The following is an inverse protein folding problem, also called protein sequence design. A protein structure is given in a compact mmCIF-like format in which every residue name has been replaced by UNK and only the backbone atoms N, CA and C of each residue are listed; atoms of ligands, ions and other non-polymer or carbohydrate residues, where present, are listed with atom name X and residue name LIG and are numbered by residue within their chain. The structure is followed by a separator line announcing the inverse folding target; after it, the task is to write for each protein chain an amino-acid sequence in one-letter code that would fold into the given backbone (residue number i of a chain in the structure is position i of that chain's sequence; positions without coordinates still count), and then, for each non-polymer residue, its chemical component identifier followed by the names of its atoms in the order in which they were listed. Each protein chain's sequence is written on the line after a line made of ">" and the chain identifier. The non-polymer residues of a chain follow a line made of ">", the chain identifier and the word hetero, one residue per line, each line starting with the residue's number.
data_IF_538375735383
#
_entry.id   IF_538375735383
#
_cell.length_a   1.000
_cell.length_b   1.000
_cell.length_c   1.000
_cell.angle_alpha   90.00
_cell.angle_beta   90.00
_cell.angle_gamma   90.00
#
_symmetry.space_group_name_H-M   'P 1'
#
loop_
_entity.id
_entity.type
_entity.pdbx_description
1 polymer ?
#
# COMPACT_ATOMS: atom_id res chain seq x y z
N UNK A 1 -12.09 -5.21 21.30
CA UNK A 1 -10.80 -5.15 20.67
C UNK A 1 -10.68 -6.14 19.93
N UNK A 2 -10.25 -5.66 18.34
CA UNK A 2 -10.10 -6.71 17.20
C UNK A 2 -9.13 -6.09 16.37
N UNK A 3 -8.18 -7.63 15.73
CA UNK A 3 -7.39 -6.66 14.92
C UNK A 3 -8.18 -6.75 13.51
N UNK A 4 -8.59 -5.49 12.72
CA UNK A 4 -9.37 -5.09 11.41
C UNK A 4 -7.74 -5.14 10.25
N UNK A 5 -8.57 -6.01 8.93
CA UNK A 5 -7.68 -5.86 7.87
C UNK A 5 -8.33 -4.45 6.81
N UNK A 6 -8.32 -3.51 6.54
CA UNK A 6 -8.89 -3.12 5.16
C UNK A 6 -8.25 -2.77 3.87
N UNK A 7 -8.98 -3.60 3.32
CA UNK A 7 -8.68 -3.18 2.16
C UNK A 7 -9.05 -2.10 1.36
N UNK A 8 -8.38 -1.23 0.25
CA UNK A 8 -9.16 0.04 -0.46
C UNK A 8 -8.40 -0.41 -2.16
N UNK A 9 -9.54 -0.44 -3.02
CA UNK A 9 -9.39 -0.12 -4.53
C UNK A 9 -9.00 1.49 -4.63
N UNK A 10 -8.46 1.04 -5.97
CA UNK A 10 -8.16 2.67 -6.57
C UNK A 10 -9.04 3.46 -6.66
N UNK A 11 -10.25 3.33 -6.89
CA UNK A 11 -11.51 4.17 -7.07
C UNK A 11 -11.53 4.98 -5.37
N UNK A 12 -11.55 4.04 -4.15
CA UNK A 12 -11.54 4.72 -2.83
C UNK A 12 -10.27 5.97 -2.40
N UNK A 13 -9.09 5.29 -3.69
CA UNK A 13 -8.05 6.29 -3.42
C UNK A 13 -7.82 7.31 -4.65
N UNK A 14 -8.55 7.48 -5.11
CA UNK A 14 -8.72 8.55 -6.49
C UNK A 14 -8.80 9.75 -6.34
N UNK A 15 -8.62 10.31 -5.66
CA UNK A 15 -8.21 11.65 -4.92
C UNK A 15 -7.93 11.93 -3.66
N UNK A 16 -7.46 13.19 -3.07
CA UNK A 16 -6.74 13.54 -1.90
C UNK A 16 -8.03 14.16 -0.98
N UNK A 17 -9.33 14.06 -1.59
CA UNK A 17 -10.99 14.37 -0.99
C UNK A 17 -11.36 12.52 -0.68
N UNK A 18 -10.88 11.37 -1.80
CA UNK A 18 -11.58 10.39 -1.24
C UNK A 18 -10.63 9.81 -0.20
N UNK A 19 -8.84 10.05 -0.35
CA UNK A 19 -8.22 9.36 1.12
C UNK A 19 -8.47 9.84 2.10
N UNK A 20 -8.74 11.33 2.37
CA UNK A 20 -9.34 12.14 3.43
C UNK A 20 -11.09 11.12 4.26
N UNK A 21 -11.65 10.63 3.24
CA UNK A 21 -12.93 9.96 3.54
C UNK A 21 -12.14 8.63 3.87
N UNK A 22 -11.08 7.68 3.18
CA UNK A 22 -10.67 6.52 3.62
C UNK A 22 -10.28 6.83 5.10
N UNK A 23 -9.40 7.92 5.59
CA UNK A 23 -8.68 8.57 6.79
C UNK A 23 -9.48 8.50 7.64
N UNK A 24 -10.68 9.22 7.81
CA UNK A 24 -12.20 9.26 8.72
C UNK A 24 -12.56 8.05 9.21
N UNK A 25 -12.91 7.03 7.64
CA UNK A 25 -13.19 6.25 8.26
C UNK A 25 -12.36 4.74 8.92
N UNK A 26 -11.04 4.73 8.59
CA UNK A 26 -9.93 4.19 9.64
C UNK A 26 -10.18 4.73 10.87
N UNK A 27 -10.21 5.92 10.83
CA UNK A 27 -9.92 6.72 12.69
C UNK A 27 -10.90 6.15 13.13
N UNK A 28 -12.31 6.18 12.44
CA UNK A 28 -13.44 5.38 13.08
C UNK A 28 -13.61 4.38 13.82
N UNK A 29 -12.63 3.66 13.18
CA UNK A 29 -12.52 2.49 14.15
C UNK A 29 -11.40 2.10 14.90
N UNK A 30 -10.47 2.72 14.70
CA UNK A 30 -9.69 3.04 15.54
C UNK A 30 -9.90 3.65 16.85
N UNK A 31 -10.49 5.20 16.99
CA UNK A 31 -11.17 5.46 17.94
C UNK A 31 -12.30 4.38 18.64
N UNK A 32 -12.73 3.46 18.20
CA UNK A 32 -13.37 2.81 18.81
C UNK A 32 -12.84 1.74 19.41
N UNK A 33 -11.50 1.37 19.65
CA UNK A 33 -10.34 0.71 19.70
C UNK A 33 -10.02 -0.60 19.62
N UNK A 34 -10.23 -0.36 18.18
CA UNK A 34 -9.62 -1.75 17.22
C UNK A 34 -8.01 -1.29 16.97
N UNK A 35 -7.49 -2.53 16.63
CA UNK A 35 -5.89 -2.33 16.00
C UNK A 35 -6.39 -2.36 14.02
N UNK A 36 -5.76 -1.51 13.47
CA UNK A 36 -5.86 -1.16 11.87
C UNK A 36 -5.18 -1.45 11.34
N UNK A 37 -4.78 -2.29 10.36
CA UNK A 37 -3.82 -2.14 9.35
C UNK A 37 -4.77 -1.77 7.84
N UNK A 38 -4.00 -1.04 7.27
CA UNK A 38 -4.95 -0.36 5.97
C UNK A 38 -3.77 -0.86 5.27
N UNK A 39 -4.82 -1.39 3.55
CA UNK A 39 -4.04 -1.76 2.34
C UNK A 39 -4.71 -1.15 1.88
N UNK A 40 -4.42 0.26 0.90
CA UNK A 40 -4.86 0.92 -0.30
C UNK A 40 -3.75 0.25 -1.31
N UNK A 41 -4.82 0.66 -2.46
CA UNK A 41 -4.49 0.50 -3.84
C UNK A 41 -3.63 1.85 -4.28
N UNK A 42 -3.07 1.97 -5.15
CA UNK A 42 -1.98 3.02 -5.53
C UNK A 42 -3.34 4.17 -6.36
N UNK A 43 -3.50 5.08 -6.56
CA UNK A 43 -4.31 5.91 -6.81
C UNK A 43 -5.08 6.34 -8.14
N UNK A 44 -6.29 5.68 -8.68
CA UNK A 44 -6.85 5.88 -9.61
C UNK A 44 -6.16 6.03 -11.01
N UNK A 45 -5.60 5.04 -11.83
CA UNK A 45 -4.88 5.25 -13.44
C UNK A 45 -3.37 5.29 -12.87
N UNK A 46 -2.37 5.63 -11.63
CA UNK A 46 -1.77 6.05 -11.80
C UNK A 46 -0.83 4.27 -11.98
N UNK A 47 -1.32 3.04 -11.50
CA UNK A 47 -0.63 1.74 -12.17
C UNK A 47 -0.65 2.00 -13.64
N UNK A 48 -1.53 2.43 -14.51
CA UNK A 48 -1.91 2.48 -16.12
C UNK A 48 -0.93 3.48 -16.48
N UNK A 49 -0.84 4.84 -15.81
CA UNK A 49 -0.13 5.15 -16.37
C UNK A 49 1.27 5.43 -16.04
N UNK A 50 1.97 4.46 -15.50
CA UNK A 50 3.37 3.82 -14.98
C UNK A 50 3.69 2.93 -15.93
N UNK A 51 2.99 2.16 -15.94
CA UNK A 51 3.59 0.99 -16.98
C UNK A 51 3.30 1.55 -18.68
N UNK A 52 2.45 2.43 -18.61
CA UNK A 52 1.96 3.39 -20.02
C UNK A 52 3.74 3.59 -20.31
N UNK A 53 4.41 4.50 -19.55
CA UNK A 53 5.54 4.96 -19.70
C UNK A 53 6.74 4.31 -19.65
N UNK A 54 6.18 2.65 -19.26
CA UNK A 54 7.55 2.11 -19.24
C UNK A 54 7.18 1.20 -20.67
N UNK A 55 5.70 1.40 -21.53
CA UNK A 55 5.27 0.78 -23.31
C UNK A 55 5.92 1.68 -23.92
N UNK A 56 6.16 2.88 -23.61
CA UNK A 56 6.45 3.99 -24.73
C UNK A 56 8.42 4.03 -24.89
N UNK A 57 8.65 3.33 -23.42
CA UNK A 57 10.41 3.14 -23.79
C UNK A 57 10.79 2.13 -24.33
N UNK A 58 10.30 0.78 -24.18
CA UNK A 58 10.66 -0.47 -24.62
C UNK A 58 9.14 -1.25 -25.11
N UNK A 59 8.32 -0.70 -26.20
CA UNK A 59 7.06 -1.36 -26.06
C UNK A 59 7.49 -2.96 -26.90
N UNK A 60 8.44 -3.93 -27.48
CA UNK A 60 8.42 -4.36 -27.70
C UNK A 60 9.58 -5.97 -26.47
N UNK A 61 9.96 -4.99 -25.44
CA UNK A 61 10.41 -5.57 -24.37
C UNK A 61 9.91 -6.68 -23.39
N UNK A 62 10.31 -8.23 -23.38
CA UNK A 62 9.47 -8.69 -22.62
C UNK A 62 10.76 -9.80 -21.71
N UNK A 63 10.34 -10.37 -20.97
CA UNK A 63 11.33 -11.23 -20.53
C UNK A 63 11.26 -10.90 -19.06
N UNK A 64 12.27 -12.08 -18.02
CA UNK A 64 12.19 -11.43 -16.76
C UNK A 64 12.83 -10.22 -16.47
N UNK A 65 14.02 -9.88 -16.60
CA UNK A 65 14.35 -8.85 -16.38
C UNK A 65 13.78 -7.33 -16.47
N UNK A 66 12.96 -7.40 -17.52
CA UNK A 66 12.10 -6.31 -17.65
C UNK A 66 11.11 -6.33 -17.07
N UNK A 67 10.14 -7.97 -16.87
CA UNK A 67 9.49 -7.63 -15.68
C UNK A 67 9.83 -7.53 -13.87
N UNK A 68 10.88 -7.47 -13.50
CA UNK A 68 11.49 -7.18 -12.49
C UNK A 68 11.24 -5.88 -12.51
N UNK A 69 11.67 -5.13 -13.40
CA UNK A 69 11.64 -3.57 -13.55
C UNK A 69 10.03 -3.22 -13.61
N UNK A 70 9.25 -3.19 -14.27
CA UNK A 70 7.70 -3.39 -14.36
C UNK A 70 7.10 -3.19 -12.42
N UNK A 71 7.58 -4.25 -12.00
CA UNK A 71 7.40 -4.65 -10.63
C UNK A 71 7.56 -3.66 -9.56
N UNK A 72 9.48 -3.07 -10.16
CA UNK A 72 9.79 -1.97 -9.50
C UNK A 72 8.98 -0.46 -9.30
N UNK A 73 8.48 -0.38 -11.09
CA UNK A 73 8.09 0.98 -11.32
C UNK A 73 6.30 0.75 -10.79
N UNK A 74 5.62 0.16 -11.02
CA UNK A 74 4.30 -0.21 -10.34
C UNK A 74 4.43 -0.13 -8.64
N UNK A 75 5.68 -0.70 -8.35
CA UNK A 75 5.05 -0.56 -6.50
C UNK A 75 5.15 0.73 -6.15
N UNK A 76 5.62 1.96 -7.00
CA UNK A 76 5.92 3.01 -6.27
C UNK A 76 4.60 3.74 -6.13
N UNK A 77 3.55 3.53 -6.75
CA UNK A 77 2.20 3.58 -6.99
C UNK A 77 1.79 3.94 -5.82
N UNK A 78 1.54 2.21 -5.10
CA UNK A 78 1.39 2.16 -3.98
C UNK A 78 1.98 2.66 -2.90
N UNK A 79 3.49 3.00 -3.02
CA UNK A 79 3.98 3.41 -2.13
C UNK A 79 3.50 4.80 -1.76
N UNK A 80 3.25 5.73 -2.70
CA UNK A 80 2.87 7.21 -2.96
C UNK A 80 1.52 6.82 -2.43
N UNK A 81 0.82 6.20 -2.57
CA UNK A 81 -1.35 6.39 -2.01
C UNK A 81 -0.79 6.16 -0.37
N UNK A 82 0.12 4.66 0.14
CA UNK A 82 0.13 4.32 1.69
C UNK A 82 0.57 5.42 2.49
N UNK A 83 1.18 6.57 1.84
CA UNK A 83 2.23 7.52 2.54
C UNK A 83 1.33 8.53 2.78
N UNK A 84 0.80 9.00 1.20
CA UNK A 84 -0.51 9.98 1.43
C UNK A 84 -1.72 9.79 2.46
N UNK A 85 -1.94 8.21 2.76
CA UNK A 85 -3.31 7.65 3.77
C UNK A 85 -2.50 8.08 5.26
N UNK A 86 -1.73 7.98 5.44
CA UNK A 86 -0.36 7.98 6.53
C UNK A 86 -0.63 9.37 7.20
N UNK A 87 -0.38 10.14 6.11
CA UNK A 87 -0.26 11.36 6.47
C UNK A 87 -1.76 12.14 6.81
N UNK A 88 -2.95 11.64 6.01
CA UNK A 88 -4.25 11.79 6.14
C UNK A 88 -5.15 11.29 7.06
N UNK A 89 -4.28 10.09 8.03
CA UNK A 89 -4.43 9.37 8.97
C UNK A 89 -3.96 10.29 10.21
N UNK A 90 -2.64 10.83 10.14
CA UNK A 90 -2.01 11.86 11.01
C UNK A 90 -3.14 13.06 11.51
N UNK A 91 -3.54 13.91 9.98
CA UNK A 91 -4.14 15.17 9.93
C UNK A 91 -5.78 14.65 10.69
N UNK A 92 -6.19 13.55 11.10
CA UNK A 92 -6.94 13.23 11.82
C UNK A 92 -6.92 12.98 13.41
N UNK A 93 -5.85 13.21 13.91
CA UNK A 93 -4.99 12.86 15.03
C UNK A 93 -4.66 11.61 15.24
N UNK A 94 -4.70 10.60 14.76
CA UNK A 94 -3.84 9.09 14.34
C UNK A 94 -2.77 9.03 14.53
N UNK A 95 -2.04 8.40 15.11
CA UNK A 95 -0.73 7.85 15.02
C UNK A 95 -0.89 6.43 13.76
N UNK A 96 0.29 7.05 12.96
CA UNK A 96 0.15 6.15 11.69
C UNK A 96 1.75 5.97 11.32
N UNK A 97 1.86 4.89 10.72
CA UNK A 97 3.02 5.04 9.92
C UNK A 97 2.75 4.03 8.32
N UNK A 98 3.31 4.12 7.56
CA UNK A 98 3.34 3.49 6.06
C UNK A 98 4.41 2.42 5.75
N UNK A 99 4.32 1.18 5.53
CA UNK A 99 5.33 0.62 5.00
C UNK A 99 5.43 0.16 3.98
N UNK A 100 6.53 -0.22 2.81
CA UNK A 100 7.02 -0.94 1.69
C UNK A 100 6.90 -2.30 1.98
N UNK A 101 6.25 -2.81 1.57
CA UNK A 101 6.60 -5.16 1.30
C UNK A 101 8.31 -4.89 1.49
N UNK A 102 8.99 -3.99 1.24
CA UNK A 102 10.37 -4.67 1.60
C UNK A 102 10.53 -4.04 3.32
N UNK A 103 10.31 -3.07 3.98
CA UNK A 103 9.93 -2.53 5.36
C UNK A 103 9.34 -3.58 6.10
N UNK A 104 8.20 -4.12 5.99
CA UNK A 104 7.47 -5.56 6.23
C UNK A 104 8.26 -6.85 5.44
N UNK A 105 8.87 -7.73 5.41
CA UNK A 105 9.77 -8.09 4.80
C UNK A 105 8.75 -9.39 4.31
N UNK A 106 8.03 -8.73 3.24
CA UNK A 106 7.04 -10.01 2.40
C UNK A 106 7.98 -10.20 1.44
N UNK A 107 8.26 -11.60 1.37
CA UNK A 107 9.17 -12.40 0.46
C UNK A 107 8.43 -13.63 -0.29
N UNK A 108 8.64 -13.28 -1.97
CA UNK A 108 8.01 -13.67 -2.96
C UNK A 108 9.07 -14.88 -3.58
N UNK A 109 8.75 -15.53 -4.45
CA UNK A 109 9.65 -16.16 -5.13
C UNK A 109 9.91 -14.81 -6.24
N UNK A 110 10.94 -15.33 -7.56
CA UNK A 110 11.05 -14.82 -8.58
C UNK A 110 10.27 -14.85 -9.36
N UNK A 111 8.84 -15.04 -10.02
CA UNK A 111 8.05 -15.06 -10.89
C UNK A 111 7.50 -13.63 -11.14
N UNK A 112 8.31 -12.86 -11.63
CA UNK A 112 8.08 -11.39 -11.73
C UNK A 112 7.09 -10.99 -12.28
N UNK A 113 6.41 -10.42 -12.13
CA UNK A 113 4.70 -9.53 -12.56
C UNK A 113 3.93 -10.68 -11.77
N UNK A 114 4.11 -11.95 -11.00
CA UNK A 114 2.97 -12.57 -10.87
C UNK A 114 3.68 -13.56 -9.83
N UNK A 115 4.48 -12.78 -8.94
CA UNK A 115 5.11 -13.38 -7.79
C UNK A 115 4.06 -13.76 -6.70
N UNK A 116 4.21 -15.54 -6.19
CA UNK A 116 3.79 -15.93 -5.35
C UNK A 116 4.36 -15.34 -3.47
N UNK A 117 3.39 -15.05 -2.73
CA UNK A 117 4.16 -14.53 -1.13
C UNK A 117 4.49 -15.89 -1.16
N UNK A 118 5.91 -16.54 -0.39
CA UNK A 118 5.97 -16.90 0.65
C UNK A 118 5.84 -17.00 2.01
N UNK A 119 6.31 -15.98 2.50
CA UNK A 119 6.84 -15.48 4.08
C UNK A 119 6.42 -14.19 4.45
N UNK A 120 5.93 -13.86 5.75
CA UNK A 120 5.42 -12.43 5.78
C UNK A 120 6.08 -12.36 7.06
N UNK A 121 7.14 -11.53 7.02
CA UNK A 121 7.56 -10.97 8.57
C UNK A 121 6.61 -9.96 9.04
N UNK A 122 5.62 -9.70 10.10
CA UNK A 122 4.69 -9.32 10.58
C UNK A 122 4.96 -8.74 11.77
N UNK A 123 6.01 -8.97 12.87
CA UNK A 123 6.95 -8.62 13.73
C UNK A 123 7.05 -7.34 14.09
N UNK A 124 7.05 -6.14 13.18
CA UNK A 124 7.29 -4.79 13.15
C UNK A 124 6.18 -3.97 13.12
N UNK A 125 5.42 -5.08 12.20
CA UNK A 125 3.35 -4.28 12.36
C UNK A 125 2.79 -4.70 13.38
N UNK A 126 3.11 -5.67 14.20
CA UNK A 126 2.36 -5.94 15.28
C UNK A 126 3.06 -5.43 16.55
N UNK A 127 4.47 -4.75 16.57
CA UNK A 127 4.57 -3.64 17.40
C UNK A 127 4.30 -2.36 17.40
N UNK A 128 4.07 -2.26 15.72
CA UNK A 128 3.41 -0.65 15.97
C UNK A 128 1.96 -0.61 16.20
N UNK A 129 1.10 -2.25 16.13
CA UNK A 129 -0.15 -2.02 16.52
C UNK A 129 -0.11 -2.20 17.88
N UNK A 130 0.49 -2.68 18.75
CA UNK A 130 0.52 -2.48 20.51
C UNK A 130 0.97 -1.22 20.87
N UNK A 131 1.44 -0.45 20.26
CA UNK A 131 1.76 0.86 20.60
C UNK A 131 0.53 2.02 20.20
N UNK A 132 -0.64 1.59 19.34
CA UNK A 132 -1.17 2.06 19.06
C UNK A 132 -1.54 3.12 18.06
N UNK A 133 -0.48 2.43 17.04
CA UNK A 133 -0.46 3.16 15.65
C UNK A 133 -1.26 2.52 14.47
N UNK A 134 -1.87 3.16 13.84
CA UNK A 134 -2.36 2.41 12.57
C UNK A 134 -1.39 2.21 11.45
N UNK A 135 -1.30 1.15 10.84
CA UNK A 135 -0.25 0.42 10.04
C UNK A 135 -0.69 0.57 8.58
#
# INVERSE_FOLDING_TARGET
>A
MALIVHKYGGTSMGSTERIRNVAKRVAKWARAGHQMVVVPSAMSGETNRLLGLAKELAPAKQGDAYGRELDMLAATGEQASSALLAIALQAEGMESVSYAGWQVPIRTNSAYTKARIESIDDARVRKDLAQGQVV
#
